data_IF_635624294936
#
_entry.id   IF_635624294936
#
_cell.length_a   1.000
_cell.length_b   1.000
_cell.length_c   1.000
_cell.angle_alpha   90.00
_cell.angle_beta   90.00
_cell.angle_gamma   90.00
#
_symmetry.space_group_name_H-M   'P 1'
#
loop_
_entity.id
_entity.type
_entity.pdbx_description
1 polymer ?
#
# COMPACT_ATOMS: atom_id res chain seq x y z
N UNK A 1 6.09 -20.87 -14.49
CA UNK A 1 5.14 -20.35 -13.84
C UNK A 1 5.49 -18.82 -15.29
N UNK A 2 4.13 -18.73 -15.88
CA UNK A 2 3.95 -17.57 -16.61
C UNK A 2 3.88 -16.15 -15.54
N UNK A 3 5.46 -15.34 -16.03
CA UNK A 3 5.23 -13.90 -15.62
C UNK A 3 3.65 -13.48 -15.75
N UNK A 4 3.74 -12.46 -15.40
CA UNK A 4 2.56 -11.33 -15.11
C UNK A 4 2.51 -11.36 -16.36
N UNK A 5 1.62 -11.41 -17.50
CA UNK A 5 1.39 -10.81 -18.69
C UNK A 5 1.32 -9.02 -18.51
N UNK A 6 2.14 -8.52 -19.54
CA UNK A 6 1.83 -7.28 -19.04
C UNK A 6 0.21 -6.46 -19.51
N UNK A 7 -0.46 -7.07 -20.17
CA UNK A 7 -1.78 -7.09 -20.07
C UNK A 7 -2.83 -7.32 -18.12
N UNK A 8 -2.03 -8.11 -18.13
CA UNK A 8 -2.85 -8.67 -16.86
C UNK A 8 -2.26 -7.17 -15.59
N UNK A 9 -1.21 -6.62 -15.74
CA UNK A 9 -0.79 -5.44 -15.21
C UNK A 9 -1.97 -4.34 -15.65
N UNK A 10 -1.64 -4.11 -16.84
CA UNK A 10 -2.33 -2.91 -17.71
C UNK A 10 -3.69 -3.17 -17.41
N UNK A 11 -4.22 -4.37 -16.99
CA UNK A 11 -6.05 -4.63 -16.42
C UNK A 11 -6.43 -3.78 -15.16
N UNK A 12 -5.33 -4.31 -14.17
CA UNK A 12 -5.36 -4.10 -12.82
C UNK A 12 -5.12 -2.26 -12.85
N UNK A 13 -4.45 -1.62 -13.33
CA UNK A 13 -3.92 -0.52 -13.62
C UNK A 13 -5.22 0.33 -14.02
N UNK A 14 -6.07 0.07 -14.96
CA UNK A 14 -6.92 0.57 -15.67
C UNK A 14 -7.55 0.33 -14.48
N UNK A 15 -8.15 -0.91 -13.93
CA UNK A 15 -9.33 -1.19 -12.32
C UNK A 15 -9.04 -0.02 -11.40
N UNK A 16 -7.84 -0.04 -10.82
CA UNK A 16 -7.88 0.85 -10.00
C UNK A 16 -7.75 2.66 -10.33
N UNK A 17 -7.44 3.04 -11.51
CA UNK A 17 -7.91 4.19 -11.86
C UNK A 17 -8.97 4.42 -12.46
N UNK A 18 -10.09 3.28 -12.47
CA UNK A 18 -11.48 3.92 -12.95
C UNK A 18 -11.97 4.00 -11.51
N UNK A 19 -11.45 2.51 -10.52
CA UNK A 19 -12.14 2.72 -9.04
C UNK A 19 -11.69 4.38 -8.36
N UNK A 20 -10.85 4.86 -8.24
CA UNK A 20 -10.18 5.67 -7.42
C UNK A 20 -10.99 7.11 -8.77
N UNK A 21 -10.77 7.25 -9.66
CA UNK A 21 -11.00 8.63 -10.65
C UNK A 21 -12.70 8.44 -10.97
N UNK A 22 -13.29 7.25 -11.36
CA UNK A 22 -14.65 7.52 -11.78
C UNK A 22 -15.94 7.55 -10.28
N UNK A 23 -15.06 6.27 -9.47
CA UNK A 23 -16.13 6.43 -8.44
C UNK A 23 -15.55 6.04 -7.13
N UNK A 24 -14.92 7.20 -7.03
CA UNK A 24 -14.31 7.57 -5.46
C UNK A 24 -15.70 7.85 -4.04
N UNK A 25 -15.87 7.47 -3.14
CA UNK A 25 -16.06 7.66 -2.32
C UNK A 25 -16.53 9.09 -1.84
N UNK A 26 -16.08 10.13 -2.14
CA UNK A 26 -16.17 11.65 -2.60
C UNK A 26 -15.61 11.95 -3.49
N UNK A 27 -16.17 13.31 -4.34
CA UNK A 27 -15.19 13.52 -5.56
C UNK A 27 -13.89 14.22 -4.56
N UNK A 28 -13.55 14.48 -3.52
CA UNK A 28 -12.24 14.97 -2.97
C UNK A 28 -11.27 13.74 -3.02
N UNK A 29 -11.66 12.87 -2.78
CA UNK A 29 -11.19 11.29 -2.68
C UNK A 29 -10.20 10.41 -3.83
N UNK A 30 -10.66 11.40 -4.77
CA UNK A 30 -9.90 10.78 -6.46
C UNK A 30 -8.46 11.54 -6.28
N UNK A 31 -8.28 12.59 -5.63
CA UNK A 31 -7.09 13.81 -5.52
C UNK A 31 -6.39 13.16 -4.07
N UNK A 32 -5.05 13.64 -4.31
CA UNK A 32 -4.05 13.43 -3.01
C UNK A 32 -4.19 14.56 -2.09
N UNK A 33 -4.48 14.35 -1.13
CA UNK A 33 -5.07 15.63 -0.25
C UNK A 33 -3.61 16.60 -0.03
N UNK A 34 -2.62 16.35 -0.63
CA UNK A 34 -1.51 17.59 -0.27
C UNK A 34 -1.69 18.63 -0.96
N UNK A 35 -1.98 18.63 -2.28
CA UNK A 35 -2.35 19.56 -3.23
C UNK A 35 -3.72 19.77 -3.67
N UNK A 36 -4.69 18.75 -3.93
CA UNK A 36 -6.36 18.44 -4.25
C UNK A 36 -6.13 18.53 -5.57
N UNK A 37 -4.92 18.08 -6.45
CA UNK A 37 -4.73 18.14 -7.96
C UNK A 37 -4.10 16.69 -8.61
N UNK A 38 -3.32 15.95 -7.60
CA UNK A 38 -2.69 15.30 -7.99
C UNK A 38 -3.99 14.11 -8.08
N UNK A 39 -3.70 12.65 -9.03
CA UNK A 39 -4.96 11.73 -8.82
C UNK A 39 -4.46 10.50 -7.89
N UNK A 40 -5.51 10.27 -7.07
CA UNK A 40 -4.86 8.99 -5.61
C UNK A 40 -4.17 8.45 -6.61
N UNK A 41 -4.96 7.54 -7.36
CA UNK A 41 -4.28 6.85 -8.02
C UNK A 41 -2.99 6.22 -8.07
N UNK A 42 -1.63 7.20 -7.95
CA UNK A 42 -0.77 7.03 -8.18
C UNK A 42 0.23 6.79 -6.93
N UNK A 43 -0.67 6.83 -5.46
CA UNK A 43 -0.25 5.83 -4.56
C UNK A 43 0.02 4.19 -4.88
N UNK A 44 -1.32 3.74 -5.05
CA UNK A 44 -2.01 2.58 -4.89
C UNK A 44 -0.49 1.81 -6.25
N UNK A 45 -0.17 2.71 -7.10
CA UNK A 45 0.37 2.39 -8.15
C UNK A 45 1.67 1.93 -7.97
N UNK A 46 2.71 3.47 -7.22
CA UNK A 46 3.82 3.45 -6.70
C UNK A 46 4.11 2.45 -6.02
N UNK A 47 3.26 1.52 -4.99
CA UNK A 47 3.37 0.60 -3.97
C UNK A 47 4.04 -0.60 -4.84
N UNK A 48 2.81 -0.86 -5.43
CA UNK A 48 2.66 -2.23 -6.43
C UNK A 48 4.01 -2.35 -7.35
N UNK A 49 4.54 -1.27 -7.87
CA UNK A 49 5.57 -0.77 -8.71
C UNK A 49 7.19 -1.90 -7.92
N UNK A 50 6.52 -0.88 -6.57
CA UNK A 50 8.08 -0.73 -5.27
C UNK A 50 8.13 -2.55 -5.02
N UNK A 51 7.18 -3.30 -4.74
CA UNK A 51 7.08 -4.40 -4.71
C UNK A 51 7.75 -5.29 -5.57
N UNK A 52 7.11 -5.41 -6.71
CA UNK A 52 7.98 -5.64 -8.10
C UNK A 52 8.98 -5.30 -8.62
N UNK A 53 9.68 -4.54 -7.80
CA UNK A 53 10.95 -4.52 -8.60
C UNK A 53 11.85 -4.94 -6.76
N UNK A 54 11.42 -5.74 -6.27
CA UNK A 54 12.04 -6.06 -4.59
C UNK A 54 12.75 -7.63 -5.17
N UNK A 55 14.41 -7.44 -5.91
CA UNK A 55 14.46 -8.98 -6.08
C UNK A 55 14.84 -9.81 -5.27
N UNK A 56 15.11 -9.11 -4.29
CA UNK A 56 15.35 -10.17 -2.81
C UNK A 56 13.74 -11.02 -2.44
N UNK A 57 12.50 -10.68 -3.22
CA UNK A 57 11.21 -10.99 -2.47
C UNK A 57 10.85 -12.38 -3.85
N UNK A 58 10.18 -13.51 -3.39
CA UNK A 58 9.86 -14.44 -4.35
C UNK A 58 9.06 -14.16 -5.14
N UNK A 59 8.82 -14.68 -6.02
CA UNK A 59 7.57 -13.99 -7.08
C UNK A 59 6.50 -14.56 -6.15
N UNK A 60 6.54 -15.73 -5.46
CA UNK A 60 5.04 -16.70 -5.22
C UNK A 60 4.45 -14.90 -3.85
N UNK A 61 5.58 -14.51 -3.54
CA UNK A 61 4.73 -12.91 -2.71
C UNK A 61 4.32 -11.43 -3.36
N UNK A 62 5.58 -11.73 -4.50
CA UNK A 62 5.78 -10.13 -5.49
C UNK A 62 4.38 -10.21 -6.08
N UNK A 63 4.36 -11.17 -6.78
CA UNK A 63 2.73 -11.03 -7.52
C UNK A 63 1.99 -11.27 -7.37
N UNK A 64 1.38 -11.70 -5.85
CA UNK A 64 0.12 -11.11 -5.57
C UNK A 64 -0.08 -10.17 -4.76
N UNK A 65 1.33 -10.02 -3.95
CA UNK A 65 1.22 -8.48 -3.18
C UNK A 65 1.74 -7.32 -4.64
N UNK A 66 1.94 -7.23 -5.26
CA UNK A 66 1.33 -6.23 -5.81
C UNK A 66 0.14 -5.80 -6.49
N UNK A 67 -0.73 -6.95 -6.87
CA UNK A 67 -2.18 -6.85 -7.25
C UNK A 67 -3.02 -6.38 -5.95
N UNK A 68 -2.47 -6.88 -4.94
CA UNK A 68 -3.31 -6.61 -3.46
C UNK A 68 -2.61 -4.98 -3.14
N UNK A 69 -1.78 -4.24 -3.55
CA UNK A 69 -1.63 -3.28 -2.98
C UNK A 69 -2.11 -2.41 -4.28
N UNK A 70 -1.95 -2.64 -5.44
CA UNK A 70 -2.43 -2.05 -6.63
C UNK A 70 -4.09 -1.69 -6.43
N UNK A 71 -4.68 -2.33 -5.16
CA UNK A 71 -5.96 -2.31 -5.08
C UNK A 71 -6.38 -2.12 -3.49
N UNK A 72 -5.56 -1.97 -2.78
CA UNK A 72 -5.89 -2.18 -1.48
C UNK A 72 -6.83 -1.53 -0.65
N UNK A 73 -6.83 -0.08 -1.46
CA UNK A 73 -7.34 1.41 -1.40
C UNK A 73 -8.86 1.29 -1.84
N UNK A 74 -8.97 -0.19 -2.83
CA UNK A 74 -10.41 0.18 -3.30
C UNK A 74 -11.47 0.16 -2.66
N UNK A 75 -11.46 -0.81 -2.05
CA UNK A 75 -12.42 -0.90 -0.62
C UNK A 75 -12.81 0.18 0.01
N UNK A 76 -11.93 0.86 0.49
CA UNK A 76 -11.44 1.90 1.52
C UNK A 76 -12.40 3.01 0.93
N UNK A 77 -12.10 3.38 -0.01
CA UNK A 77 -11.96 4.29 -0.95
C UNK A 77 -13.03 4.91 -2.00
N UNK A 78 -13.66 3.93 -2.72
CA UNK A 78 -14.30 3.92 -3.26
C UNK A 78 -15.67 3.43 -3.35
N UNK A 79 -16.62 3.19 -4.28
CA UNK A 79 -17.50 2.42 -4.48
C UNK A 79 -17.55 1.15 -5.45
N UNK A 80 -16.79 1.25 -5.84
CA UNK A 80 -16.27 -0.01 -7.07
C UNK A 80 -15.75 -1.35 -5.45
N UNK A 81 -16.04 -2.75 -6.66
CA UNK A 81 -16.17 -4.30 -6.25
C UNK A 81 -14.63 -3.85 -6.66
N UNK A 82 -14.26 -5.35 -6.15
CA UNK A 82 -12.38 -5.67 -6.65
C UNK A 82 -13.09 -6.82 -8.44
N UNK A 83 -12.37 -7.15 -8.76
CA UNK A 83 -12.69 -7.49 -10.29
C UNK A 83 -12.85 -9.28 -9.99
N UNK A 84 -13.99 -9.24 -10.79
CA UNK A 84 -14.57 -11.06 -10.79
C UNK A 84 -13.54 -11.98 -10.41
N UNK A 85 -12.49 -12.06 -11.00
CA UNK A 85 -12.02 -12.86 -11.10
C UNK A 85 -9.96 -13.07 -10.76
N UNK A 86 -10.47 -12.23 -9.68
CA UNK A 86 -8.54 -12.19 -8.39
C UNK A 86 -9.14 -13.75 -8.13
N UNK A 87 -7.64 -14.47 -7.82
CA UNK A 87 -6.83 -15.39 -7.33
C UNK A 87 -7.60 -15.27 -5.63
N UNK A 88 -8.06 -15.86 -5.21
CA UNK A 88 -8.61 -16.25 -3.74
C UNK A 88 -7.41 -15.06 -2.89
N UNK A 89 -6.22 -15.81 -2.72
CA UNK A 89 -5.05 -15.22 -1.89
C UNK A 89 -5.12 -13.42 -2.13
N UNK A 90 -5.30 -13.05 -3.01
CA UNK A 90 -5.15 -11.74 -3.79
C UNK A 90 -6.57 -11.02 -2.96
N UNK A 91 -7.49 -11.62 -3.33
CA UNK A 91 -9.00 -11.11 -2.07
C UNK A 91 -8.73 -11.41 -1.12
N UNK A 92 -8.08 -11.91 -0.21
CA UNK A 92 -7.32 -12.25 1.12
C UNK A 92 -6.43 -10.69 1.78
N UNK A 93 -5.81 -11.22 0.72
CA UNK A 93 -4.40 -9.92 1.09
C UNK A 93 -5.58 -8.52 0.91
N UNK A 94 -5.65 -8.16 -0.24
CA UNK A 94 -6.51 -6.55 -0.01
C UNK A 94 -7.96 -6.61 1.06
N UNK A 95 -8.22 -7.68 1.39
CA UNK A 95 -9.15 -7.75 2.88
C UNK A 95 -8.38 -6.86 3.68
N UNK A 96 -7.33 -7.97 4.16
CA UNK A 96 -6.41 -8.11 5.33
C UNK A 96 -5.75 -6.45 5.53
N UNK A 97 -5.51 -5.79 4.21
CA UNK A 97 -5.17 -4.34 4.08
C UNK A 97 -6.08 -3.08 4.24
N UNK A 98 -7.45 -3.54 4.30
CA UNK A 98 -8.26 -2.42 4.37
C UNK A 98 -8.71 -2.01 5.89
N UNK A 99 -8.88 -1.10 6.19
CA UNK A 99 -9.46 -0.61 8.15
C UNK A 99 -10.08 0.36 8.25
N UNK A 100 -10.41 0.59 9.27
CA UNK A 100 -11.82 2.06 9.26
C UNK A 100 -11.01 3.10 9.73
N UNK A 101 -9.59 3.18 10.29
CA UNK A 101 -8.97 4.36 10.79
C UNK A 101 -7.32 3.59 10.88
N UNK A 102 -6.69 4.73 10.74
CA UNK A 102 -5.39 4.32 10.97
C UNK A 102 -4.96 4.13 12.60
N UNK A 103 -5.83 4.22 13.34
CA UNK A 103 -6.06 3.66 14.92
C UNK A 103 -6.10 2.22 14.87
N UNK A 104 -6.98 2.14 14.46
CA UNK A 104 -7.61 0.83 14.14
C UNK A 104 -6.46 -0.15 13.68
N UNK A 105 -5.77 0.50 12.21
CA UNK A 105 -4.74 -0.49 11.79
C UNK A 105 -3.56 -1.10 12.64
N UNK A 106 -3.56 0.46 13.22
CA UNK A 106 -2.19 0.06 14.33
C UNK A 106 -2.40 -0.87 16.05
N UNK A 107 -4.13 -0.98 15.81
CA UNK A 107 -4.13 -1.83 17.13
C UNK A 107 -4.17 -3.46 16.80
N UNK A 108 -4.80 -3.82 15.56
CA UNK A 108 -4.87 -5.07 14.89
C UNK A 108 -3.57 -5.53 13.82
N UNK A 109 -2.84 -4.92 13.69
CA UNK A 109 -1.78 -5.27 12.57
C UNK A 109 -0.90 -6.55 12.82
N UNK A 110 -0.73 -6.33 13.96
CA UNK A 110 0.34 -6.98 14.45
C UNK A 110 -0.33 -8.80 14.80
N UNK A 111 -1.57 -8.72 14.65
CA UNK A 111 -2.41 -9.90 14.41
C UNK A 111 -2.55 -10.74 13.03
N UNK A 112 -2.40 -9.78 12.38
CA UNK A 112 -2.73 -9.95 10.53
C UNK A 112 -1.13 -10.82 10.49
N UNK A 113 -1.73 -11.87 9.31
CA UNK A 113 -0.64 -12.02 8.58
C UNK A 113 0.91 -11.73 8.09
N UNK A 114 1.78 -11.97 8.37
CA UNK A 114 2.65 -11.25 7.77
C UNK A 114 3.15 -10.78 6.43
N UNK A 115 2.82 -11.10 5.60
CA UNK A 115 2.67 -10.46 4.32
C UNK A 115 1.52 -9.40 4.43
N UNK A 116 0.44 -9.35 5.24
CA UNK A 116 -0.07 -7.79 5.53
C UNK A 116 0.88 -6.60 5.70
N UNK A 117 1.66 -7.12 6.60
CA UNK A 117 2.85 -6.39 8.08
C UNK A 117 3.48 -6.12 6.53
N UNK A 118 4.15 -6.69 5.57
CA UNK A 118 4.70 -6.33 4.64
C UNK A 118 4.25 -5.48 3.32
N UNK A 119 3.20 -5.65 3.01
CA UNK A 119 2.44 -4.54 2.08
C UNK A 119 1.73 -3.39 3.08
N UNK A 120 1.66 -2.93 4.34
CA UNK A 120 1.30 -2.14 5.17
C UNK A 120 2.56 -1.39 5.05
N UNK A 121 4.12 -2.10 5.33
CA UNK A 121 5.34 -1.24 4.98
C UNK A 121 5.47 -0.24 3.76
N UNK A 122 4.99 -0.74 2.97
CA UNK A 122 4.95 -0.16 1.23
C UNK A 122 4.03 0.98 1.29
N UNK A 123 2.85 0.55 1.72
CA UNK A 123 1.76 1.84 1.63
C UNK A 123 2.25 3.21 2.78
N UNK A 124 2.69 2.72 3.86
CA UNK A 124 2.94 3.86 5.04
C UNK A 124 4.37 4.57 4.19
N UNK A 125 5.15 3.61 4.06
CA UNK A 125 6.31 4.38 3.45
C UNK A 125 6.17 5.20 1.99
N UNK A 126 5.28 4.80 1.03
CA UNK A 126 4.17 5.76 0.18
C UNK A 126 3.57 7.36 0.60
N UNK A 127 3.07 6.68 2.02
CA UNK A 127 2.89 8.05 2.58
C UNK A 127 3.77 9.16 3.20
N UNK A 128 4.35 8.38 3.71
CA UNK A 128 5.77 8.92 4.46
C UNK A 128 6.75 9.98 3.19
N UNK A 129 6.64 9.76 2.06
CA UNK A 129 6.67 10.36 0.39
C UNK A 129 5.81 12.29 0.49
N UNK A 130 4.42 11.52 1.00
CA UNK A 130 4.03 12.70 0.38
C UNK A 130 3.12 13.74 1.98
N UNK A 131 3.74 12.74 2.97
CA UNK A 131 3.12 13.42 3.98
C UNK A 131 3.79 14.65 4.61
N UNK A 132 4.32 15.42 3.70
CA UNK A 132 4.94 16.94 4.24
C UNK A 132 3.75 17.25 4.96
N UNK A 133 2.59 17.59 4.89
CA UNK A 133 1.86 18.77 5.15
C UNK A 133 1.29 18.31 6.45
N UNK A 134 1.77 16.67 7.60
CA UNK A 134 1.08 16.81 7.91
C UNK A 134 1.63 17.33 9.19
N UNK A 135 1.33 17.78 10.76
CA UNK A 135 1.51 18.12 11.57
C UNK A 135 2.39 17.37 12.95
N UNK A 136 3.28 17.74 13.07
CA UNK A 136 4.80 16.78 14.08
C UNK A 136 3.88 15.54 14.88
N UNK A 137 2.91 15.96 15.89
CA UNK A 137 2.54 14.88 15.84
C UNK A 137 1.98 13.54 15.32
N UNK A 138 1.13 13.71 14.24
CA UNK A 138 1.12 13.10 13.31
C UNK A 138 1.86 12.37 12.46
N UNK A 139 2.63 13.20 12.18
CA UNK A 139 3.89 12.48 11.58
C UNK A 139 4.69 11.52 12.10
N UNK A 140 4.83 12.16 13.58
CA UNK A 140 5.85 11.29 14.68
C UNK A 140 5.13 9.58 14.72
N UNK A 141 4.30 9.60 14.96
CA UNK A 141 3.34 8.50 14.58
C UNK A 141 3.52 7.41 13.54
N UNK A 142 3.31 8.16 12.22
CA UNK A 142 3.50 7.54 11.30
C UNK A 142 5.03 7.13 11.06
N UNK A 143 6.13 8.07 11.48
CA UNK A 143 7.52 7.40 11.44
C UNK A 143 7.60 6.36 12.85
N UNK A 144 6.73 6.20 14.25
CA UNK A 144 6.96 5.62 15.05
C UNK A 144 6.89 3.93 14.12
N UNK A 145 5.44 3.97 14.17
CA UNK A 145 4.74 3.38 13.11
C UNK A 145 5.75 2.55 11.69
N UNK A 146 5.97 3.54 10.77
CA UNK A 146 6.51 3.01 9.96
C UNK A 146 8.43 1.91 10.13
N UNK A 147 8.30 2.71 11.72
CA UNK A 147 9.30 1.92 11.50
C UNK A 147 9.75 0.66 12.43
N UNK A 148 8.53 0.60 12.95
CA UNK A 148 8.23 -0.96 13.82
C UNK A 148 7.67 -1.76 12.66
N UNK A 149 7.03 -1.29 11.48
CA UNK A 149 7.07 -2.33 10.10
C UNK A 149 8.05 -2.86 9.94
N UNK A 150 9.33 -1.73 9.76
CA UNK A 150 9.77 -1.95 8.92
C UNK A 150 11.31 -3.25 9.38
N UNK A 151 11.47 -2.92 11.12
CA UNK A 151 11.72 -4.06 11.77
C UNK A 151 11.61 -5.55 11.85
N UNK A 152 9.95 -5.37 11.64
CA UNK A 152 9.48 -6.52 12.01
C UNK A 152 9.87 -7.01 10.74
N UNK A 153 9.34 -6.57 9.44
CA UNK A 153 10.13 -7.15 7.72
C UNK A 153 11.48 -7.37 7.77
N UNK A 154 11.94 -6.56 8.09
CA UNK A 154 13.88 -6.95 8.06
C UNK A 154 14.08 -7.64 8.76
N UNK A 155 13.07 -8.54 9.64
CA UNK A 155 13.85 -9.58 10.77
C UNK A 155 13.01 -10.84 9.91
N UNK A 156 12.04 -10.89 9.13
CA UNK A 156 11.19 -11.70 8.65
C UNK A 156 11.58 -11.66 7.38
N UNK A 157 11.76 -11.23 6.44
CA UNK A 157 12.22 -10.93 5.10
C UNK A 157 13.41 -10.89 4.65
N UNK A 158 14.63 -10.33 4.98
CA UNK A 158 15.76 -9.65 5.37
C UNK A 158 15.70 -8.14 4.85
N UNK A 159 16.90 -7.95 4.75
CA UNK A 159 16.58 -6.45 4.22
C UNK A 159 16.84 -6.09 2.28
N UNK A 160 15.13 -5.93 2.60
CA UNK A 160 14.54 -5.53 1.25
C UNK A 160 15.03 -4.24 0.82
N UNK A 161 14.71 -3.72 -0.01
CA UNK A 161 14.69 -2.17 -0.28
C UNK A 161 13.71 -1.55 0.09
N UNK A 162 12.78 -1.86 0.26
CA UNK A 162 11.54 -0.78 1.32
C UNK A 162 11.66 -0.90 2.50
N UNK A 163 12.67 -1.80 2.95
CA UNK A 163 13.23 -1.30 4.41
C UNK A 163 14.42 -0.01 4.41
N UNK A 164 14.75 -0.36 3.70
CA UNK A 164 15.88 0.58 3.19
C UNK A 164 15.49 2.49 3.51
N UNK A 165 14.36 2.12 2.02
CA UNK A 165 13.99 3.21 1.74
C UNK A 165 13.10 3.96 3.15
N UNK A 166 11.85 3.10 3.96
CA UNK A 166 11.30 3.14 4.90
C UNK A 166 12.08 4.16 6.33
N UNK A 167 13.23 3.18 6.45
CA UNK A 167 14.00 4.15 7.63
C UNK A 167 14.95 5.14 6.98
N UNK A 168 14.94 5.60 5.80
CA UNK A 168 15.77 7.00 5.96
C UNK A 168 14.69 8.32 5.80
N UNK A 169 13.32 7.46 5.12
CA UNK A 169 12.24 8.86 5.11
C UNK A 169 11.35 9.44 6.80
N UNK A 170 11.97 8.08 7.66
CA UNK A 170 11.36 7.87 8.65
C UNK A 170 12.27 8.43 9.74
N UNK A 171 12.24 9.69 9.86
CA UNK A 171 12.72 10.89 10.54
C UNK A 171 11.80 11.86 11.75
N UNK A 172 12.01 11.65 12.56
CA UNK A 172 10.89 13.08 13.49
C UNK A 172 11.22 14.18 13.64
N UNK A 173 10.06 14.70 13.53
CA UNK A 173 9.85 15.99 13.51
C UNK A 173 10.07 16.95 15.02
N UNK A 174 10.67 18.21 15.34
CA UNK A 174 10.68 18.92 16.33
C UNK A 174 9.53 19.84 16.81
#
# INVERSE_FOLDING_TARGET
>A
MTQPGYEELLTMIRHAVYAHQVNPNQPKDALRFWDGKTPYVIHPIWCAMMILHETQLPDEIRLPGYQALLLHDVLEDTQSSLPDNLDERVVALVHGMTFDSFQAEQDVIWDQPDEIKLLKLYDKTSILLDAVWMGDKKWNNLVDYTLALADFVEETYGVLNIVRIARTLARHRS
#
